data_IF_187102734955
#
_entry.id   IF_187102734955
#
_cell.length_a   1.000
_cell.length_b   1.000
_cell.length_c   1.000
_cell.angle_alpha   90.00
_cell.angle_beta   90.00
_cell.angle_gamma   90.00
#
_symmetry.space_group_name_H-M   'P 1'
#
loop_
_entity.id
_entity.type
_entity.pdbx_description
1 polymer ?
#
# COMPACT_ATOMS: atom_id res chain seq x y z
N UNK A 1 -28.59 24.80 5.48
CA UNK A 1 -28.36 23.74 5.14
C UNK A 1 -27.45 23.71 4.69
N UNK A 2 -26.19 23.24 5.28
CA UNK A 2 -25.25 22.25 4.67
C UNK A 2 -25.30 20.99 5.22
N UNK A 3 -26.02 19.78 4.37
CA UNK A 3 -25.98 18.47 4.51
C UNK A 3 -24.42 18.19 3.43
N UNK A 4 -23.34 17.88 4.48
CA UNK A 4 -22.24 17.37 3.42
C UNK A 4 -23.01 15.98 2.59
N UNK A 5 -22.74 16.50 1.40
CA UNK A 5 -22.63 15.65 0.34
C UNK A 5 -21.97 14.37 0.75
N UNK A 6 -22.28 12.95 1.49
CA UNK A 6 -21.28 12.05 1.34
C UNK A 6 -21.30 11.43 -0.05
N UNK A 7 -20.08 11.34 -0.51
CA UNK A 7 -19.63 11.27 -1.87
C UNK A 7 -20.23 9.75 -2.02
N UNK A 8 -21.33 9.15 -2.53
CA UNK A 8 -22.23 7.95 -2.83
C UNK A 8 -21.20 7.13 -3.81
N UNK A 9 -20.18 7.95 -4.75
CA UNK A 9 -19.44 7.27 -5.16
C UNK A 9 -17.74 6.43 -4.63
N UNK A 10 -17.61 5.49 -5.33
CA UNK A 10 -16.12 5.09 -4.89
C UNK A 10 -15.38 5.77 -6.31
N UNK A 11 -14.38 6.69 -5.29
CA UNK A 11 -13.33 7.48 -6.01
C UNK A 11 -12.06 6.24 -6.45
N UNK A 12 -12.07 5.52 -6.90
CA UNK A 12 -11.25 4.32 -7.31
C UNK A 12 -9.72 5.18 -7.38
N UNK A 13 -9.92 6.25 -8.45
CA UNK A 13 -8.52 6.63 -8.63
C UNK A 13 -7.86 7.73 -7.85
N UNK A 14 -8.25 8.16 -6.44
CA UNK A 14 -7.96 8.76 -5.49
C UNK A 14 -7.57 7.72 -4.49
N UNK A 15 -8.22 6.55 -4.33
CA UNK A 15 -7.50 5.36 -3.26
C UNK A 15 -6.30 4.94 -4.29
N UNK A 16 -6.13 4.71 -5.53
CA UNK A 16 -5.24 4.29 -5.57
C UNK A 16 -4.07 5.12 -5.76
N UNK A 17 -4.07 6.87 -6.18
CA UNK A 17 -2.71 7.30 -6.20
C UNK A 17 -2.76 7.32 -4.82
N UNK A 18 -3.56 7.37 -3.53
CA UNK A 18 -3.43 7.53 -2.17
C UNK A 18 -1.79 6.14 -2.03
N UNK A 19 -2.28 5.17 -2.37
CA UNK A 19 -1.54 3.74 -1.87
C UNK A 19 -0.19 3.97 -2.90
N UNK A 20 -0.37 4.60 -4.02
CA UNK A 20 1.14 4.92 -4.06
C UNK A 20 2.01 5.95 -3.83
N UNK A 21 1.53 6.64 -3.07
CA UNK A 21 1.58 7.86 -2.28
C UNK A 21 2.35 7.04 -1.04
N UNK A 22 2.34 6.41 -0.57
CA UNK A 22 2.18 5.77 0.56
C UNK A 22 3.85 5.20 0.72
N UNK A 23 4.15 4.20 -0.56
CA UNK A 23 5.19 3.54 -0.83
C UNK A 23 6.63 4.71 -1.31
N UNK A 24 5.97 6.39 -1.25
CA UNK A 24 7.42 7.33 -1.67
C UNK A 24 7.32 7.64 -0.45
N UNK A 25 6.80 7.81 0.66
CA UNK A 25 7.09 8.69 2.35
C UNK A 25 7.87 7.61 2.87
N UNK A 26 9.11 7.24 2.55
CA UNK A 26 10.41 6.74 3.55
C UNK A 26 11.13 7.67 3.93
N UNK A 27 10.74 8.53 5.17
CA UNK A 27 11.13 9.17 5.79
C UNK A 27 11.82 8.06 7.11
N UNK A 28 13.42 8.28 7.50
CA UNK A 28 14.14 7.36 7.74
C UNK A 28 13.47 7.19 9.12
N UNK A 29 12.69 7.79 10.24
CA UNK A 29 12.28 6.97 11.33
C UNK A 29 10.62 6.17 11.62
N UNK A 30 9.99 6.52 10.73
CA UNK A 30 9.23 5.06 10.48
C UNK A 30 9.44 4.60 9.87
N UNK A 31 10.20 4.56 9.03
CA UNK A 31 10.68 3.35 8.31
C UNK A 31 11.67 1.65 9.51
N UNK A 32 12.03 2.10 10.51
CA UNK A 32 12.28 1.38 11.55
C UNK A 32 11.74 0.70 12.23
N UNK A 33 10.45 2.14 12.67
CA UNK A 33 9.35 1.94 13.75
C UNK A 33 8.16 0.87 13.19
N UNK A 34 8.12 0.83 11.71
CA UNK A 34 6.85 0.05 10.95
C UNK A 34 7.37 -0.82 10.31
N UNK A 35 8.46 -1.28 10.75
CA UNK A 35 9.05 -2.91 9.49
C UNK A 35 8.18 -3.58 9.84
N UNK A 36 7.47 -3.97 11.02
CA UNK A 36 6.95 -4.88 10.89
C UNK A 36 5.58 -4.45 10.84
N UNK A 37 4.99 -3.69 10.43
CA UNK A 37 3.38 -3.01 10.25
C UNK A 37 3.29 -3.21 8.92
N UNK A 38 4.76 -2.95 8.01
CA UNK A 38 4.84 -2.83 6.69
C UNK A 38 4.67 -3.76 5.45
N UNK A 39 4.91 -4.91 5.56
CA UNK A 39 4.62 -6.31 5.23
C UNK A 39 2.87 -6.08 4.92
N UNK A 40 2.27 -6.16 6.43
CA UNK A 40 0.83 -5.83 6.39
C UNK A 40 0.14 -4.40 5.14
N UNK A 41 1.10 -3.46 5.38
CA UNK A 41 0.54 -2.43 4.98
C UNK A 41 0.31 -2.67 3.33
N UNK A 42 1.42 -3.45 3.13
CA UNK A 42 1.45 -3.72 1.34
C UNK A 42 0.66 -4.47 0.98
N UNK A 43 -0.02 -6.07 1.97
CA UNK A 43 -0.60 -6.53 1.80
C UNK A 43 -2.12 -6.13 1.51
N UNK A 44 -2.04 -5.22 2.19
CA UNK A 44 -3.98 -4.57 2.53
C UNK A 44 -4.03 -3.63 1.53
N UNK A 45 -2.64 -2.90 0.84
CA UNK A 45 -2.72 -1.84 0.13
C UNK A 45 -2.86 -2.87 -1.43
N UNK A 46 -2.48 -3.91 -1.70
CA UNK A 46 -2.81 -4.76 -2.97
C UNK A 46 -4.00 -5.25 -3.25
N UNK A 47 -4.49 -5.84 -1.85
CA UNK A 47 -5.52 -6.56 -1.92
C UNK A 47 -6.83 -5.61 -2.24
N UNK A 48 -6.95 -4.29 -1.55
CA UNK A 48 -7.21 -2.93 -2.20
C UNK A 48 -7.42 -3.09 -3.58
N UNK A 49 -6.20 -3.10 -4.29
CA UNK A 49 -5.83 -2.26 -5.71
C UNK A 49 -6.66 -3.79 -6.53
N UNK A 50 -6.76 -5.21 -5.85
CA UNK A 50 -7.13 -6.06 -6.47
C UNK A 50 -8.67 -5.93 -6.64
N UNK A 51 -9.19 -5.87 -5.19
CA UNK A 51 -10.75 -5.41 -5.50
C UNK A 51 -11.07 -4.30 -5.94
N UNK A 52 -10.35 -3.37 -6.45
CA UNK A 52 -10.57 -2.14 -7.29
C UNK A 52 -10.07 -2.26 -8.39
N UNK A 53 -9.87 -2.80 -8.74
CA UNK A 53 -9.70 -4.57 -10.66
C UNK A 53 -8.49 -2.92 -11.42
N UNK A 54 -7.72 -2.91 -9.98
CA UNK A 54 -6.46 -1.63 -10.22
C UNK A 54 -5.00 -2.31 -10.04
N UNK A 55 -4.87 -3.54 -9.93
CA UNK A 55 -3.81 -4.19 -9.72
C UNK A 55 -2.55 -3.98 -10.55
N UNK A 56 -2.69 -3.33 -11.65
CA UNK A 56 -1.78 -2.93 -12.44
C UNK A 56 -0.78 -1.46 -11.88
N UNK A 57 -1.57 -1.03 -11.18
CA UNK A 57 -1.19 0.73 -10.69
C UNK A 57 -0.05 0.06 -9.67
N UNK A 58 0.77 -0.54 -9.48
CA UNK A 58 1.82 -1.07 -8.51
C UNK A 58 2.56 -2.07 -9.96
N UNK A 59 3.47 -1.60 -9.55
CA UNK A 59 4.86 -2.44 -10.30
C UNK A 59 4.79 -3.90 -9.50
N UNK A 60 4.49 -5.02 -9.98
CA UNK A 60 4.43 -6.55 -9.42
C UNK A 60 5.75 -6.93 -8.97
N UNK A 61 7.09 -6.43 -9.77
CA UNK A 61 8.36 -6.83 -9.76
C UNK A 61 9.05 -5.39 -8.56
N UNK A 62 8.18 -4.49 -8.28
CA UNK A 62 8.94 -3.81 -7.08
C UNK A 62 8.02 -4.40 -5.77
N UNK A 63 7.02 -4.90 -5.75
CA UNK A 63 6.62 -5.52 -4.74
C UNK A 63 7.06 -6.46 -4.28
N UNK A 64 7.50 -7.89 -4.94
CA UNK A 64 8.49 -9.55 -4.97
C UNK A 64 9.37 -8.37 -4.15
N UNK A 65 10.32 -7.77 -5.30
CA UNK A 65 11.54 -7.58 -4.38
C UNK A 65 11.60 -7.01 -3.38
N UNK A 66 9.67 -6.16 -2.76
CA UNK A 66 10.07 -6.00 -1.57
C UNK A 66 9.86 -6.78 -0.77
N UNK A 67 8.94 -7.85 -0.98
CA UNK A 67 8.59 -8.70 -0.37
C UNK A 67 9.84 -10.06 0.31
N UNK A 68 10.92 -10.18 -0.52
CA UNK A 68 11.96 -10.94 -0.55
C UNK A 68 13.12 -10.48 0.56
N UNK A 69 12.79 -8.97 0.30
CA UNK A 69 13.99 -8.47 0.99
C UNK A 69 13.53 -7.96 2.59
N UNK A 70 12.54 -8.61 2.65
CA UNK A 70 11.86 -8.61 3.83
C UNK A 70 12.32 -10.32 4.50
N UNK A 71 12.83 -10.94 4.01
CA UNK A 71 13.35 -12.41 3.89
C UNK A 71 14.52 -12.35 4.33
N UNK A 72 14.59 -13.08 5.72
CA UNK A 72 16.07 -13.48 6.45
C UNK A 72 16.80 -14.57 6.16
N UNK A 73 17.92 -14.71 5.83
CA UNK A 73 18.89 -15.94 6.06
C UNK A 73 18.34 -17.15 6.68
N UNK A 74 17.61 -17.02 7.35
CA UNK A 74 17.27 -18.31 8.24
C UNK A 74 15.52 -18.34 8.30
N UNK A 75 15.10 -17.51 6.82
CA UNK A 75 13.48 -18.18 6.63
C UNK A 75 12.38 -17.47 7.32
N UNK A 76 12.56 -16.30 8.14
CA UNK A 76 12.25 -15.24 8.31
C UNK A 76 11.45 -14.32 7.82
N UNK A 77 10.44 -13.86 8.23
CA UNK A 77 10.13 -12.60 7.54
C UNK A 77 9.44 -11.91 8.58
#
# INVERSE_FOLDING_TARGET
MDTSEKQNRLLVDLHVKYIQSLDTKKDDLEYWLTEHLRLSGVYWGLTALDLLNSIDALKKEDVVKYVVSCQHDNGQC
#
